data_IF_127528537863
#
_entry.id   IF_127528537863
#
_cell.length_a   1.000
_cell.length_b   1.000
_cell.length_c   1.000
_cell.angle_alpha   90.00
_cell.angle_beta   90.00
_cell.angle_gamma   90.00
#
_symmetry.space_group_name_H-M   'P 1'
#
loop_
_entity.id
_entity.type
_entity.pdbx_description
1 polymer ?
#
# COMPACT_ATOMS: atom_id res chain seq x y z
N UNK A 1 3.17 -28.96 -8.83
CA UNK A 1 2.44 -29.42 -7.74
C UNK A 1 2.81 -30.83 -8.01
N UNK A 2 2.61 -31.60 -9.04
CA UNK A 2 2.84 -32.79 -9.76
C UNK A 2 4.16 -33.48 -8.60
N UNK A 3 5.17 -32.93 -8.72
CA UNK A 3 6.59 -32.80 -8.69
C UNK A 3 6.81 -33.33 -7.22
N UNK A 4 6.28 -32.23 -6.82
CA UNK A 4 6.17 -31.92 -5.06
C UNK A 4 5.41 -32.64 -4.17
N UNK A 5 3.62 -32.65 -4.20
CA UNK A 5 2.88 -32.92 -4.12
C UNK A 5 1.63 -31.41 -3.78
N UNK A 6 0.46 -31.68 -3.92
CA UNK A 6 -0.33 -30.85 -3.83
C UNK A 6 -0.97 -30.12 -2.32
N UNK A 7 -0.66 -31.37 -1.30
CA UNK A 7 -0.89 -31.28 -0.15
C UNK A 7 0.53 -30.66 0.80
N UNK A 8 1.75 -30.60 0.28
CA UNK A 8 2.95 -29.15 0.52
C UNK A 8 2.35 -28.13 -0.04
N UNK A 9 1.71 -27.08 -0.32
CA UNK A 9 1.18 -25.61 -0.82
C UNK A 9 -0.25 -25.39 0.06
N UNK A 10 0.28 -24.29 0.87
CA UNK A 10 -0.39 -24.04 2.04
C UNK A 10 -1.36 -22.55 1.21
N UNK A 11 0.03 -21.97 0.28
CA UNK A 11 -1.01 -20.75 0.04
C UNK A 11 -0.75 -20.28 -1.82
N UNK A 12 -1.09 -20.12 -2.41
CA UNK A 12 -0.86 -19.19 -3.68
C UNK A 12 -1.03 -17.88 -3.75
N UNK A 13 0.06 -16.90 -4.24
CA UNK A 13 0.46 -15.21 -4.36
C UNK A 13 0.18 -14.94 -5.57
N UNK A 14 -0.21 -14.42 -6.30
CA UNK A 14 -0.29 -14.00 -7.90
C UNK A 14 -0.66 -12.41 -8.40
N UNK A 15 -0.56 -11.80 -8.73
CA UNK A 15 -1.08 -10.31 -9.41
C UNK A 15 -2.16 -10.82 -10.37
N UNK A 16 -3.06 -9.11 -10.16
CA UNK A 16 -4.03 -9.07 -10.56
C UNK A 16 -4.57 -9.47 -12.10
N UNK A 17 -3.28 -9.81 -13.15
CA UNK A 17 -3.48 -9.88 -14.11
C UNK A 17 -4.69 -11.17 -14.63
N UNK A 18 -5.58 -10.72 -16.18
CA UNK A 18 -6.86 -11.70 -16.15
C UNK A 18 -6.57 -13.20 -16.02
N UNK A 19 -5.05 -13.47 -16.91
CA UNK A 19 -4.44 -15.12 -16.69
C UNK A 19 -4.94 -15.57 -15.26
N UNK A 20 -3.69 -14.90 -14.76
CA UNK A 20 -3.33 -15.01 -13.36
C UNK A 20 -4.96 -15.19 -12.37
N UNK A 21 -5.94 -14.59 -12.72
CA UNK A 21 -7.05 -14.25 -12.27
C UNK A 21 -7.55 -15.48 -12.04
N UNK A 22 -7.90 -16.26 -13.89
CA UNK A 22 -8.34 -17.60 -13.91
C UNK A 22 -7.90 -18.63 -13.01
N UNK A 23 -6.55 -18.54 -13.45
CA UNK A 23 -5.57 -19.92 -12.74
C UNK A 23 -6.01 -19.77 -10.97
N UNK A 24 -6.09 -18.62 -10.32
CA UNK A 24 -6.10 -18.49 -9.20
C UNK A 24 -7.75 -19.24 -9.31
N UNK A 25 -9.06 -19.01 -9.53
CA UNK A 25 -10.19 -19.45 -9.67
C UNK A 25 -10.12 -20.87 -9.91
N UNK A 26 -9.45 -21.52 -10.88
CA UNK A 26 -9.43 -23.06 -11.27
C UNK A 26 -8.57 -23.75 -10.22
N UNK A 27 -7.13 -23.03 -9.54
CA UNK A 27 -7.06 -24.03 -8.12
C UNK A 27 -7.52 -23.83 -6.94
N UNK A 28 -8.34 -22.34 -6.46
CA UNK A 28 -8.89 -22.08 -5.62
C UNK A 28 -9.94 -23.54 -5.70
N UNK A 29 -10.50 -23.85 -6.90
CA UNK A 29 -12.03 -24.78 -7.30
C UNK A 29 -11.55 -26.01 -6.92
N UNK A 30 -10.09 -26.09 -7.29
CA UNK A 30 -9.86 -28.03 -7.44
C UNK A 30 -8.91 -28.13 -5.91
N UNK A 31 -8.55 -26.75 -5.65
CA UNK A 31 -7.24 -27.60 -4.53
C UNK A 31 -7.74 -26.17 -2.98
N UNK A 32 -9.08 -26.69 -2.25
CA UNK A 32 -10.17 -25.35 -1.45
C UNK A 32 -9.04 -24.97 -0.34
N UNK A 33 -7.75 -26.17 0.31
CA UNK A 33 -7.16 -25.57 1.22
C UNK A 33 -5.96 -25.12 0.61
N UNK A 34 -5.87 -24.44 -0.50
CA UNK A 34 -4.69 -23.34 -1.51
C UNK A 34 -5.38 -22.25 -0.81
N UNK A 35 -4.80 -21.35 0.37
CA UNK A 35 -5.29 -19.48 0.34
C UNK A 35 -5.20 -18.94 -0.76
N UNK A 36 -5.65 -18.90 -1.49
CA UNK A 36 -5.22 -17.56 -2.69
C UNK A 36 -5.67 -16.11 -1.97
N UNK A 37 -4.21 -15.67 -2.34
CA UNK A 37 -3.25 -14.07 -1.71
C UNK A 37 -3.38 -13.35 -3.24
N UNK A 38 -4.19 -12.19 -3.06
CA UNK A 38 -4.32 -11.19 -3.66
C UNK A 38 -2.46 -10.11 -3.37
N UNK A 39 -2.04 -10.32 -4.29
CA UNK A 39 -0.64 -9.28 -4.78
C UNK A 39 -1.09 -7.92 -4.40
N UNK A 40 -0.90 -7.43 -2.78
CA UNK A 40 -1.15 -6.52 -2.10
C UNK A 40 -0.21 -5.08 -2.43
N UNK A 41 1.28 -5.54 -3.32
CA UNK A 41 2.43 -4.66 -3.61
C UNK A 41 1.73 -4.36 -4.77
N UNK A 42 1.37 -4.97 -5.72
CA UNK A 42 0.78 -4.95 -6.94
C UNK A 42 -0.58 -3.77 -6.94
N UNK A 43 -1.45 -3.86 -5.56
CA UNK A 43 -2.55 -3.33 -5.30
C UNK A 43 -2.49 -1.83 -5.28
N UNK A 44 -1.69 -1.87 -4.23
CA UNK A 44 -0.79 -0.60 -3.86
C UNK A 44 -0.01 -0.15 -5.01
N UNK A 45 0.40 -0.18 -5.68
CA UNK A 45 1.03 0.18 -7.21
C UNK A 45 0.22 0.69 -7.69
N UNK A 46 -1.19 0.43 -7.91
CA UNK A 46 -2.33 0.46 -9.05
C UNK A 46 -2.98 1.49 -7.93
N UNK A 47 -3.52 1.55 -6.92
CA UNK A 47 -3.42 3.02 -6.00
C UNK A 47 -2.99 4.14 -6.27
N UNK A 48 -1.19 3.76 -6.15
CA UNK A 48 -0.46 5.02 -6.46
C UNK A 48 -0.79 5.56 -7.74
N UNK A 49 -0.97 4.48 -9.06
CA UNK A 49 -1.32 4.99 -10.16
C UNK A 49 -2.45 5.68 -10.59
N UNK A 50 -3.77 4.83 -9.74
CA UNK A 50 -4.97 5.91 -9.59
C UNK A 50 -4.88 7.53 -8.81
N UNK A 51 -4.18 7.50 -8.39
CA UNK A 51 -4.33 8.80 -7.44
C UNK A 51 -3.02 9.97 -8.52
N UNK A 52 -2.34 9.22 -9.01
CA UNK A 52 -1.10 10.22 -10.08
C UNK A 52 -2.24 10.27 -11.48
N UNK A 53 -3.02 9.77 -11.54
CA UNK A 53 -4.28 10.25 -12.90
C UNK A 53 -4.76 10.72 -12.37
N UNK A 54 -5.14 11.30 -11.54
CA UNK A 54 -6.29 12.66 -11.19
C UNK A 54 -5.68 14.11 -11.81
N UNK A 55 -6.92 14.61 -12.36
CA UNK A 55 -6.42 15.84 -13.38
C UNK A 55 -5.46 16.65 -12.21
N UNK A 56 -5.92 16.72 -11.76
CA UNK A 56 -5.27 18.07 -10.02
C UNK A 56 -3.58 17.80 -9.87
N UNK A 57 -3.31 16.50 -10.29
CA UNK A 57 -2.07 16.03 -10.30
C UNK A 57 -1.43 16.00 -11.54
N UNK A 58 -2.08 16.35 -12.32
CA UNK A 58 -1.35 16.22 -14.29
C UNK A 58 -0.05 17.18 -14.56
N UNK A 59 0.25 18.31 -13.25
CA UNK A 59 1.17 18.92 -13.49
C UNK A 59 2.33 18.33 -12.79
N UNK A 60 2.27 17.75 -11.57
CA UNK A 60 3.14 17.14 -11.08
C UNK A 60 3.94 15.67 -11.92
N UNK A 61 2.58 15.27 -12.64
CA UNK A 61 3.49 13.87 -13.55
C UNK A 61 3.89 14.78 -14.70
N UNK A 62 3.47 14.85 -15.22
CA UNK A 62 3.86 15.61 -16.42
C UNK A 62 5.26 15.94 -15.91
N UNK A 63 5.93 17.27 -15.48
CA UNK A 63 7.05 17.31 -14.98
C UNK A 63 7.99 16.72 -14.39
N UNK A 64 7.43 15.44 -13.67
CA UNK A 64 8.37 14.17 -13.41
C UNK A 64 8.77 13.66 -14.44
N UNK A 65 8.37 13.06 -15.98
CA UNK A 65 8.22 12.46 -16.59
C UNK A 65 9.23 12.93 -17.58
N UNK A 66 8.98 14.98 -17.98
CA UNK A 66 9.45 15.36 -18.61
C UNK A 66 11.39 15.99 -18.38
N UNK A 67 11.20 15.99 -17.12
CA UNK A 67 12.64 16.33 -16.45
C UNK A 67 13.50 14.57 -16.39
N UNK A 68 12.87 13.51 -15.86
CA UNK A 68 13.37 12.41 -16.26
C UNK A 68 13.96 12.13 -17.80
N UNK A 69 12.80 11.96 -18.55
CA UNK A 69 12.99 11.53 -19.99
C UNK A 69 13.99 12.74 -20.50
N UNK A 70 14.30 14.19 -20.05
CA UNK A 70 15.48 15.26 -20.91
C UNK A 70 16.64 14.74 -20.01
N UNK A 71 16.62 14.52 -19.01
CA UNK A 71 18.51 14.01 -18.39
C UNK A 71 18.59 12.72 -18.68
N UNK A 72 17.59 11.92 -19.00
CA UNK A 72 17.77 10.52 -19.25
C UNK A 72 18.85 10.65 -20.57
N UNK A 73 18.59 11.58 -21.71
CA UNK A 73 18.59 11.74 -23.05
C UNK A 73 20.19 12.46 -23.36
N UNK A 74 20.37 13.20 -22.31
CA UNK A 74 21.31 14.35 -23.02
C UNK A 74 22.29 14.47 -21.49
N UNK A 75 23.19 13.24 -21.72
CA UNK A 75 24.64 12.88 -21.15
C UNK A 75 25.14 14.35 -20.63
N UNK A 76 25.10 15.61 -21.38
CA UNK A 76 25.25 16.81 -20.96
C UNK A 76 24.49 17.17 -20.10
N UNK A 77 23.23 17.12 -20.09
CA UNK A 77 22.90 18.05 -19.21
C UNK A 77 22.70 17.38 -17.95
N UNK A 78 22.84 15.67 -17.58
CA UNK A 78 23.09 15.03 -16.62
C UNK A 78 24.33 15.29 -15.96
N UNK A 79 25.73 14.98 -16.42
CA UNK A 79 26.97 16.09 -16.15
C UNK A 79 26.85 17.15 -15.68
N UNK A 80 26.17 17.94 -16.01
CA UNK A 80 26.20 19.39 -15.01
C UNK A 80 25.05 19.69 -13.76
N UNK A 81 24.42 18.95 -13.94
CA UNK A 81 23.03 18.60 -12.92
C UNK A 81 23.67 17.41 -12.04
N UNK A 82 24.54 16.84 -11.92
CA UNK A 82 25.04 15.81 -11.14
C UNK A 82 26.30 16.54 -10.34
N UNK A 83 27.01 17.54 -11.58
CA UNK A 83 27.75 18.39 -10.63
C UNK A 83 27.10 19.16 -9.32
N UNK A 84 26.37 20.06 -10.11
CA UNK A 84 25.34 21.10 -9.69
C UNK A 84 24.94 20.48 -7.84
N UNK A 85 24.40 19.02 -7.93
CA UNK A 85 23.88 18.34 -7.16
C UNK A 85 24.51 17.71 -6.19
N UNK A 86 25.98 17.48 -6.43
CA UNK A 86 27.57 17.36 -5.40
C UNK A 86 27.70 18.98 -4.99
N UNK A 87 27.88 19.58 -5.17
CA UNK A 87 27.81 20.88 -4.50
C UNK A 87 27.20 21.38 -4.08
N UNK A 88 25.61 20.89 -4.51
CA UNK A 88 24.18 21.11 -3.47
C UNK A 88 24.15 20.19 -2.53
N UNK A 89 24.71 19.35 -2.33
CA UNK A 89 24.21 18.43 -0.63
C UNK A 89 23.53 17.08 -1.46
N UNK A 90 22.72 17.58 -2.60
CA UNK A 90 22.16 16.69 -2.64
C UNK A 90 22.44 15.04 -3.23
N UNK A 91 22.57 14.11 -2.29
CA UNK A 91 22.88 12.24 -2.35
C UNK A 91 22.14 12.31 -3.66
N UNK A 92 21.11 12.18 -3.70
CA UNK A 92 20.10 11.09 -4.80
C UNK A 92 19.99 11.72 -5.91
N UNK A 93 20.57 10.98 -7.23
CA UNK A 93 20.37 11.27 -8.29
C UNK A 93 18.89 10.87 -8.91
N UNK A 94 18.40 11.53 -10.09
CA UNK A 94 17.45 11.05 -10.84
C UNK A 94 17.38 9.84 -10.95
N UNK A 95 16.06 9.16 -10.43
CA UNK A 95 15.58 7.66 -10.53
C UNK A 95 15.14 7.70 -11.50
N UNK A 96 15.41 6.76 -12.86
CA UNK A 96 14.06 6.42 -13.63
C UNK A 96 12.83 5.74 -13.12
N UNK A 97 11.94 6.44 -13.45
CA UNK A 97 10.69 5.54 -13.50
C UNK A 97 10.69 4.01 -14.24
N UNK A 98 10.60 3.09 -12.88
CA UNK A 98 10.30 1.68 -13.39
C UNK A 98 8.83 1.22 -14.33
N UNK A 99 8.96 0.35 -15.35
CA UNK A 99 7.73 0.87 -16.11
C UNK A 99 6.31 -0.27 -15.58
N UNK A 100 7.01 -0.86 -14.21
CA UNK A 100 6.25 -1.99 -13.49
C UNK A 100 6.02 -1.37 -12.08
N UNK A 101 6.08 -0.24 -11.51
CA UNK A 101 6.28 -0.27 -9.99
C UNK A 101 6.22 1.77 -10.18
N UNK A 102 4.41 1.73 -9.85
CA UNK A 102 4.10 3.13 -10.13
C UNK A 102 4.42 4.02 -8.47
N UNK A 103 5.16 3.01 -7.66
CA UNK A 103 5.80 3.91 -6.29
C UNK A 103 6.55 4.65 -6.65
N UNK A 104 7.04 4.48 -8.14
CA UNK A 104 8.61 5.26 -8.50
C UNK A 104 8.44 6.30 -8.67
N UNK A 105 6.88 6.93 -8.67
CA UNK A 105 6.80 8.45 -8.81
C UNK A 105 6.74 8.95 -7.45
N UNK A 106 6.24 8.49 -6.80
CA UNK A 106 7.20 8.80 -5.40
C UNK A 106 8.09 9.36 -5.36
N UNK A 107 9.55 8.24 -5.94
CA UNK A 107 10.79 8.43 -4.96
C UNK A 107 11.31 9.40 -6.24
N UNK A 108 10.98 9.18 -7.49
CA UNK A 108 11.13 10.16 -8.97
C UNK A 108 10.83 11.62 -8.41
N UNK A 109 9.60 11.60 -8.16
CA UNK A 109 8.94 13.01 -7.86
C UNK A 109 9.64 13.82 -6.29
N UNK A 110 9.78 12.82 -5.68
CA UNK A 110 11.01 13.72 -4.62
C UNK A 110 12.42 14.11 -4.91
N UNK A 111 12.68 13.32 -5.49
CA UNK A 111 14.53 13.72 -6.38
C UNK A 111 13.80 14.85 -7.34
N UNK A 112 12.84 15.10 -7.99
CA UNK A 112 12.56 15.97 -8.95
C UNK A 112 12.43 17.45 -8.21
N UNK A 113 11.49 17.47 -6.89
CA UNK A 113 11.12 18.41 -6.70
C UNK A 113 12.73 18.59 -5.66
N UNK A 114 13.62 18.17 -5.21
CA UNK A 114 14.71 18.64 -4.99
C UNK A 114 15.33 19.58 -5.88
N UNK A 115 15.61 18.91 -6.89
CA UNK A 115 16.47 19.53 -7.64
C UNK A 115 16.36 20.47 -9.09
N UNK A 116 14.99 20.40 -8.86
CA UNK A 116 14.21 21.63 -9.57
C UNK A 116 14.96 23.00 -9.22
N UNK A 117 14.64 23.85 -8.22
CA UNK A 117 15.87 24.96 -7.78
C UNK A 117 17.43 24.97 -8.95
N UNK A 118 18.10 23.98 -8.87
CA UNK A 118 19.56 23.57 -9.37
C UNK A 118 19.05 23.64 -10.70
N UNK A 119 18.14 23.33 -11.40
CA UNK A 119 17.66 23.03 -12.83
C UNK A 119 17.44 24.74 -13.03
N UNK A 120 16.35 25.27 -12.28
CA UNK A 120 16.79 26.47 -12.52
C UNK A 120 17.96 27.17 -12.69
N UNK A 121 18.87 26.81 -11.57
CA UNK A 121 19.90 27.66 -11.46
C UNK A 121 21.10 27.78 -13.24
N UNK A 122 20.61 26.36 -13.16
CA UNK A 122 21.17 25.60 -14.56
C UNK A 122 20.93 26.70 -16.06
N UNK A 123 19.69 26.92 -16.07
CA UNK A 123 19.16 27.81 -16.69
C UNK A 123 19.49 28.90 -16.89
N UNK A 124 19.22 29.63 -15.72
CA UNK A 124 19.68 31.22 -15.85
C UNK A 124 21.32 31.21 -15.63
N UNK A 125 22.13 30.80 -15.84
CA UNK A 125 23.45 30.35 -15.75
C UNK A 125 24.04 30.75 -17.55
N UNK A 126 22.84 30.23 -18.26
CA UNK A 126 23.54 29.53 -19.76
C UNK A 126 23.88 28.98 -19.61
N UNK A 127 24.00 27.89 -18.90
CA UNK A 127 24.92 26.09 -19.17
C UNK A 127 23.95 25.33 -19.92
N UNK A 128 22.75 25.22 -19.44
CA UNK A 128 21.24 24.48 -20.33
C UNK A 128 20.84 25.35 -21.06
N UNK A 129 21.18 25.20 -22.48
CA UNK A 129 20.38 26.29 -23.54
C UNK A 129 19.05 25.70 -24.14
N UNK A 130 17.84 25.83 -23.71
CA UNK A 130 16.52 25.29 -23.71
C UNK A 130 15.97 25.89 -25.10
N UNK A 131 16.10 25.05 -26.07
CA UNK A 131 15.06 25.37 -26.87
C UNK A 131 13.39 24.72 -27.03
N UNK A 132 12.45 25.66 -27.98
CA UNK A 132 11.52 25.44 -27.81
C UNK A 132 10.68 23.75 -27.99
N UNK A 133 11.88 22.70 -28.48
CA UNK A 133 11.61 21.43 -29.14
C UNK A 133 12.28 20.57 -28.04
N UNK A 134 12.87 21.54 -26.92
CA UNK A 134 13.59 20.82 -25.55
C UNK A 134 12.22 20.57 -24.89
N UNK A 135 12.06 18.75 -24.36
CA UNK A 135 10.88 18.45 -23.24
C UNK A 135 10.73 19.03 -22.09
N UNK A 136 11.86 19.76 -21.17
CA UNK A 136 11.86 21.13 -20.56
C UNK A 136 11.80 22.37 -20.26
N UNK A 137 11.39 22.59 -22.10
CA UNK A 137 11.46 23.97 -22.18
C UNK A 137 10.22 24.86 -20.97
N UNK A 138 9.13 24.23 -20.88
CA UNK A 138 8.25 24.87 -19.77
C UNK A 138 8.95 25.09 -18.23
N UNK A 139 10.10 24.88 -18.24
CA UNK A 139 11.08 25.47 -16.88
C UNK A 139 11.72 27.19 -16.96
N UNK A 140 11.42 27.84 -18.47
CA UNK A 140 11.50 28.71 -18.59
C UNK A 140 9.89 29.78 -18.04
N UNK A 141 8.85 29.28 -17.54
CA UNK A 141 8.28 29.98 -17.43
C UNK A 141 7.65 29.84 -15.92
N UNK A 142 8.34 30.77 -15.18
CA UNK A 142 7.49 30.57 -13.74
C UNK A 142 6.96 29.94 -12.78
N UNK A 143 5.72 30.54 -13.31
CA UNK A 143 4.38 30.17 -13.56
C UNK A 143 4.01 28.73 -13.43
N UNK A 144 4.74 28.16 -14.72
CA UNK A 144 4.25 26.46 -14.95
C UNK A 144 5.17 26.08 -13.82
N UNK A 145 6.29 26.03 -13.39
CA UNK A 145 7.39 25.79 -12.72
C UNK A 145 6.83 25.63 -11.33
N UNK A 146 6.19 27.03 -10.94
CA UNK A 146 5.65 27.07 -8.92
C UNK A 146 4.26 25.60 -9.26
N UNK A 147 3.59 25.84 -10.38
CA UNK A 147 2.46 24.94 -10.39
C UNK A 147 2.96 23.61 -10.64
N UNK A 148 3.90 23.10 -11.37
CA UNK A 148 4.50 21.89 -11.41
C UNK A 148 5.08 21.37 -9.53
N UNK A 149 5.89 22.52 -8.94
CA UNK A 149 6.25 22.53 -7.55
C UNK A 149 5.28 22.16 -7.04
N UNK A 150 4.39 23.22 -6.79
CA UNK A 150 3.19 22.90 -5.64
C UNK A 150 2.31 21.70 -5.68
N UNK A 151 2.12 21.05 -7.13
CA UNK A 151 1.38 19.97 -7.39
C UNK A 151 2.04 18.39 -6.61
N UNK A 152 3.60 18.45 -6.68
CA UNK A 152 4.39 17.72 -6.21
C UNK A 152 4.69 17.77 -4.57
N UNK A 153 4.36 18.43 -4.26
CA UNK A 153 4.37 19.04 -2.62
C UNK A 153 3.25 18.37 -1.83
N UNK A 154 1.87 18.83 -3.19
CA UNK A 154 0.74 18.01 -2.41
C UNK A 154 0.93 16.62 -2.43
N UNK A 155 1.33 16.33 -4.17
CA UNK A 155 1.24 14.54 -4.28
C UNK A 155 2.08 14.10 -3.16
N UNK A 156 3.25 14.46 -3.15
CA UNK A 156 4.18 13.49 -2.55
C UNK A 156 3.68 12.86 -0.69
N UNK A 157 3.11 13.65 -0.02
CA UNK A 157 2.72 13.41 0.99
C UNK A 157 1.81 12.25 0.89
N UNK A 158 0.84 12.67 -0.03
CA UNK A 158 -0.30 11.19 0.11
C UNK A 158 0.55 10.00 -0.27
N UNK A 159 1.56 10.59 -1.71
CA UNK A 159 1.87 8.99 -1.89
C UNK A 159 2.93 8.01 -1.17
N UNK A 160 3.31 8.93 -0.17
CA UNK A 160 4.79 8.44 0.42
C UNK A 160 4.26 7.25 1.64
N UNK A 161 3.09 7.36 2.25
CA UNK A 161 2.76 6.20 3.22
C UNK A 161 3.03 5.10 2.48
N UNK A 162 2.05 5.00 1.46
CA UNK A 162 1.60 4.18 0.55
C UNK A 162 3.44 3.19 -0.13
N UNK A 163 4.25 4.50 -0.75
CA UNK A 163 5.99 4.18 -0.77
C UNK A 163 6.20 3.00 0.00
N UNK A 164 6.74 3.66 1.09
CA UNK A 164 7.23 3.58 2.05
C UNK A 164 6.75 1.69 2.63
N UNK A 165 5.51 1.66 2.87
CA UNK A 165 4.35 0.07 2.46
C UNK A 165 4.44 -0.69 1.64
N UNK A 166 4.54 -0.13 0.78
CA UNK A 166 5.19 -1.19 -0.39
C UNK A 166 6.40 -1.85 -0.42
N UNK A 167 7.79 -0.69 0.08
CA UNK A 167 8.86 -1.13 0.41
C UNK A 167 9.09 -2.03 0.97
N UNK A 168 8.37 -1.86 2.14
CA UNK A 168 8.10 -2.67 3.68
C UNK A 168 7.58 -4.29 2.61
N UNK A 169 6.60 -3.99 2.54
CA UNK A 169 6.19 -5.55 2.36
C UNK A 169 7.34 -6.03 1.01
N UNK A 170 7.59 -5.55 0.32
CA UNK A 170 8.82 -6.32 -0.46
C UNK A 170 10.07 -7.13 0.28
N UNK A 171 9.79 -6.72 1.70
CA UNK A 171 11.04 -7.47 2.32
C UNK A 171 11.01 -8.60 2.65
N UNK A 172 11.73 -9.62 2.75
CA UNK A 172 11.53 -10.90 3.01
C UNK A 172 11.24 -11.17 4.35
N UNK A 173 10.97 -10.26 5.43
CA UNK A 173 10.58 -10.45 6.50
C UNK A 173 8.80 -10.30 6.57
N UNK A 174 8.37 -9.67 5.38
CA UNK A 174 7.06 -9.01 5.73
C UNK A 174 6.39 -10.33 5.53
N UNK A 175 5.48 -10.32 6.80
CA UNK A 175 4.23 -11.32 7.13
C UNK A 175 2.48 -10.89 6.57
N UNK A 176 1.86 -11.59 6.86
CA UNK A 176 0.44 -10.87 6.07
C UNK A 176 -0.16 -10.60 7.27
N UNK A 177 0.32 -10.25 8.48
CA UNK A 177 -0.03 -9.42 9.14
C UNK A 177 0.67 -7.75 9.26
N UNK A 178 1.42 -8.35 8.56
CA UNK A 178 2.27 -6.75 7.96
C UNK A 178 1.11 -6.00 7.11
N UNK A 179 0.72 -6.39 6.03
CA UNK A 179 0.24 -6.08 5.36
C UNK A 179 -1.44 -5.28 5.84
N UNK A 180 -1.97 -5.70 6.66
CA UNK A 180 -2.92 -5.08 7.31
C UNK A 180 -2.43 -3.65 8.10
N UNK A 181 -1.34 -4.04 8.83
CA UNK A 181 -0.75 -2.97 9.61
C UNK A 181 -0.39 -1.99 8.52
N UNK A 182 0.62 -2.06 7.56
CA UNK A 182 0.76 -1.42 6.68
C UNK A 182 -0.09 -0.56 5.90
N UNK A 183 -1.43 -1.22 5.88
CA UNK A 183 -2.88 -0.52 5.65
C UNK A 183 -3.62 0.53 6.19
N UNK A 184 -3.90 0.15 7.88
CA UNK A 184 -4.08 0.96 8.60
C UNK A 184 -3.03 2.15 8.66
N UNK A 185 -2.02 2.00 8.93
CA UNK A 185 -0.79 2.94 8.75
C UNK A 185 -1.35 3.92 7.77
N UNK A 186 -1.26 3.93 6.59
CA UNK A 186 -1.84 4.25 5.40
C UNK A 186 -3.08 5.32 5.54
N UNK A 187 -3.76 4.29 6.18
CA UNK A 187 -5.17 5.29 6.18
C UNK A 187 -4.96 6.12 7.75
N UNK A 188 -4.43 5.67 8.62
CA UNK A 188 -4.26 7.03 9.84
C UNK A 188 -3.53 8.26 9.21
N UNK A 189 -2.75 7.85 8.36
CA UNK A 189 -1.72 9.05 7.90
C UNK A 189 -2.57 10.03 7.19
N UNK A 190 -3.15 9.22 5.98
CA UNK A 190 -3.69 9.92 5.07
C UNK A 190 -4.95 11.08 5.89
N UNK A 191 -5.77 10.27 6.75
CA UNK A 191 -6.99 10.83 7.57
C UNK A 191 -6.19 12.12 8.27
N UNK A 192 -5.26 11.82 9.10
CA UNK A 192 -4.27 13.02 9.78
C UNK A 192 -4.08 14.26 9.19
N UNK A 193 -3.37 13.73 7.68
CA UNK A 193 -3.13 14.78 6.49
C UNK A 193 -4.68 15.38 6.23
N UNK A 194 -5.76 14.91 6.47
CA UNK A 194 -6.94 15.50 5.48
C UNK A 194 -7.32 16.56 6.75
N UNK A 195 -7.40 15.76 7.85
CA UNK A 195 -7.93 16.71 8.72
C UNK A 195 -7.01 17.97 9.61
N UNK A 196 -5.83 17.83 9.28
CA UNK A 196 -4.82 18.95 9.01
C UNK A 196 -4.84 19.63 8.26
N UNK A 197 -5.99 19.52 7.09
CA UNK A 197 -5.50 19.85 5.40
C UNK A 197 -5.56 21.97 5.71
N UNK A 198 -6.59 21.85 6.18
CA UNK A 198 -6.36 23.64 6.57
C UNK A 198 -6.05 24.65 7.43
N UNK A 199 -4.94 23.88 8.17
CA UNK A 199 -4.33 24.07 9.04
C UNK A 199 -2.93 25.54 8.11
N UNK A 200 -2.09 26.06 9.26
CA UNK A 200 -1.28 26.58 8.61
C UNK A 200 -0.08 26.18 7.92
N UNK A 201 0.30 25.05 7.97
CA UNK A 201 1.03 24.22 7.29
C UNK A 201 0.33 22.76 6.36
N UNK A 202 -1.16 23.29 6.60
CA UNK A 202 -1.64 22.14 5.85
C UNK A 202 -1.38 21.78 4.53
N UNK A 203 -2.11 21.25 3.57
CA UNK A 203 -1.86 21.04 1.78
C UNK A 203 -2.53 21.45 1.44
N UNK A 204 -3.60 22.68 2.37
CA UNK A 204 -4.65 23.01 1.69
C UNK A 204 -5.34 22.41 -0.25
N UNK A 205 -5.56 21.35 0.23
CA UNK A 205 -5.78 20.22 -0.58
C UNK A 205 -7.65 20.99 -1.37
N UNK A 206 -7.82 21.17 -2.50
CA UNK A 206 -9.69 21.31 -2.65
C UNK A 206 -10.09 19.81 -2.58
N UNK A 207 -11.50 20.41 -1.52
CA UNK A 207 -12.24 19.37 -1.14
C UNK A 207 -12.50 18.01 -2.20
N UNK A 208 -13.01 18.02 -3.05
CA UNK A 208 -12.92 17.31 -4.68
C UNK A 208 -11.85 16.13 -4.50
N UNK A 209 -10.34 16.63 -4.62
CA UNK A 209 -9.14 15.68 -4.46
C UNK A 209 -9.39 15.20 -3.23
N UNK A 210 -9.21 15.37 -2.22
CA UNK A 210 -9.57 14.52 -0.70
C UNK A 210 -10.37 13.39 -1.14
N UNK A 211 -11.80 13.52 -1.59
CA UNK A 211 -12.54 12.71 -1.40
C UNK A 211 -12.26 11.82 -2.82
N UNK A 212 -11.91 12.41 -3.79
CA UNK A 212 -11.11 11.24 -5.22
C UNK A 212 -10.26 10.44 -4.44
N UNK A 213 -9.30 10.86 -3.93
CA UNK A 213 -8.28 10.07 -3.10
C UNK A 213 -8.91 9.19 -1.98
N UNK A 214 -9.68 9.81 -1.17
CA UNK A 214 -10.67 8.94 -0.41
C UNK A 214 -11.16 7.36 -0.59
N UNK A 215 -11.72 8.24 -2.00
CA UNK A 215 -12.90 6.73 -2.99
C UNK A 215 -11.86 6.07 -3.41
N UNK A 216 -10.65 6.30 -4.56
CA UNK A 216 -9.53 5.61 -4.66
C UNK A 216 -8.83 4.38 -3.48
N UNK A 217 -8.37 5.04 -2.25
CA UNK A 217 -8.18 3.87 -1.66
C UNK A 217 -9.12 3.09 -0.82
N UNK A 218 -10.00 3.91 -0.60
CA UNK A 218 -11.50 2.76 -0.03
C UNK A 218 -11.75 1.71 -1.51
N UNK A 219 -12.38 1.60 -3.04
CA UNK A 219 -12.31 1.00 -3.49
C UNK A 219 -11.01 0.33 -3.63
N UNK A 220 -9.69 0.27 -3.72
CA UNK A 220 -8.39 -0.45 -3.74
C UNK A 220 -8.69 -1.31 -3.05
N UNK A 221 -8.90 -1.40 -1.43
CA UNK A 221 -9.20 -1.74 -0.50
C UNK A 221 -10.15 -2.78 -0.68
N UNK A 222 -11.40 -2.16 -0.95
CA UNK A 222 -12.59 -3.67 -1.21
C UNK A 222 -12.07 -4.34 -2.24
N UNK A 223 -11.49 -4.30 -3.26
CA UNK A 223 -10.74 -5.08 -4.36
C UNK A 223 -9.98 -6.05 -3.55
N UNK A 224 -8.89 -5.71 -2.59
CA UNK A 224 -8.04 -6.71 -1.87
C UNK A 224 -8.95 -7.85 -1.21
N UNK A 225 -10.05 -7.13 -0.47
CA UNK A 225 -10.82 -8.05 0.23
C UNK A 225 -11.75 -8.64 -0.39
N UNK A 226 -12.46 -8.31 -1.38
CA UNK A 226 -13.02 -8.91 -2.23
C UNK A 226 -13.00 -9.71 -3.32
N UNK A 227 -11.60 -9.64 -4.18
CA UNK A 227 -10.86 -10.38 -4.87
C UNK A 227 -11.07 -12.01 -4.93
N UNK A 228 -11.65 -12.33 -5.21
CA UNK A 228 -12.52 -14.29 -4.82
C UNK A 228 -13.73 -14.15 -5.34
N UNK A 229 -14.18 -14.34 -6.66
CA UNK A 229 -15.60 -14.63 -7.11
C UNK A 229 -15.86 -15.77 -7.46
N UNK A 230 -15.49 -16.67 -6.31
CA UNK A 230 -15.42 -18.13 -6.34
C UNK A 230 -15.41 -19.09 -5.27
N UNK A 231 -16.60 -18.47 -4.30
CA UNK A 231 -17.25 -19.33 -3.01
C UNK A 231 -15.64 -18.82 -2.08
N UNK A 232 -14.59 -18.60 -1.98
CA UNK A 232 -13.43 -18.62 -1.27
C UNK A 232 -12.92 -16.83 -1.36
N UNK A 233 -13.91 -16.50 -0.67
CA UNK A 233 -14.31 -14.23 -0.86
C UNK A 233 -12.91 -13.90 0.15
N UNK A 234 -12.09 -14.74 0.71
CA UNK A 234 -11.12 -14.44 2.03
C UNK A 234 -10.01 -14.02 2.03
N UNK A 235 -9.06 -13.96 0.97
CA UNK A 235 -8.15 -13.25 0.43
C UNK A 235 -7.77 -11.86 1.45
N UNK A 236 -9.06 -11.01 1.96
CA UNK A 236 -8.92 -10.12 3.14
C UNK A 236 -8.93 -10.39 4.51
N UNK A 237 -9.76 -11.76 4.61
CA UNK A 237 -9.92 -12.11 5.89
C UNK A 237 -8.62 -12.71 6.64
N UNK A 238 -7.92 -13.56 5.68
CA UNK A 238 -6.27 -14.11 5.78
C UNK A 238 -5.12 -12.82 6.51
N UNK A 239 -5.21 -11.53 5.87
CA UNK A 239 -4.36 -10.46 6.37
C UNK A 239 -5.31 -9.96 7.66
N UNK A 240 -6.45 -9.96 7.97
CA UNK A 240 -6.54 -9.77 9.38
C UNK A 240 -6.65 -10.47 10.20
N UNK A 241 -6.89 -12.03 10.02
CA UNK A 241 -6.66 -13.13 10.71
C UNK A 241 -5.21 -13.02 11.67
N UNK A 242 -3.96 -12.97 10.46
CA UNK A 242 -3.24 -12.94 10.88
C UNK A 242 -2.37 -11.77 11.81
N UNK A 243 -3.06 -10.47 11.82
CA UNK A 243 -3.08 -9.44 12.65
C UNK A 243 -3.50 -9.87 14.05
N UNK A 244 -4.63 -10.80 13.98
CA UNK A 244 -5.32 -11.09 15.18
C UNK A 244 -4.55 -12.43 16.07
N UNK A 245 -3.60 -12.93 15.51
CA UNK A 245 -2.48 -14.04 16.00
C UNK A 245 -1.66 -13.61 15.94
N UNK A 246 -0.84 -12.39 15.26
CA UNK A 246 0.48 -12.02 15.77
C UNK A 246 0.81 -11.69 17.55
N UNK A 247 1.26 -12.29 17.48
CA UNK A 247 2.26 -12.32 19.04
C UNK A 247 3.01 -11.18 19.56
N UNK A 248 3.19 -10.53 18.68
CA UNK A 248 3.98 -9.53 19.14
C UNK A 248 3.26 -8.24 18.76
N UNK A 249 1.74 -8.03 18.63
CA UNK A 249 0.33 -7.89 19.04
C UNK A 249 -0.60 -8.12 20.28
N UNK A 250 -0.06 -9.11 20.39
CA UNK A 250 -1.23 -9.79 21.34
C UNK A 250 -0.74 -9.35 22.68
N UNK A 251 0.73 -8.77 23.02
CA UNK A 251 1.21 -9.09 24.27
C UNK A 251 1.35 -6.68 24.67
N UNK A 252 1.68 -6.29 23.47
CA UNK A 252 2.10 -4.92 23.50
C UNK A 252 1.04 -3.98 23.03
N UNK A 253 -0.13 -4.44 22.24
CA UNK A 253 -1.21 -3.72 21.83
C UNK A 253 -2.39 -3.55 23.02
N UNK A 254 -2.86 -2.34 22.59
CA UNK A 254 -4.14 -1.81 23.84
C UNK A 254 -5.30 -2.65 23.22
N UNK A 255 -5.00 -2.49 21.84
CA UNK A 255 -5.98 -3.18 20.78
C UNK A 255 -5.56 -4.91 21.42
N UNK A 256 -6.25 -5.63 20.81
CA UNK A 256 -6.07 -7.07 21.09
C UNK A 256 -5.34 -8.00 22.50
N UNK A 257 -4.96 -7.09 23.32
CA UNK A 257 -4.91 -7.49 24.72
C UNK A 257 -6.48 -7.84 25.27
N UNK A 258 -6.48 -9.12 25.78
CA UNK A 258 -7.64 -9.22 26.78
C UNK A 258 -7.40 -8.91 28.41
N UNK A 259 -8.04 -7.69 28.04
CA UNK A 259 -8.16 -7.03 29.82
C UNK A 259 -8.22 -8.12 31.29
N UNK A 260 -8.84 -9.13 30.94
CA UNK A 260 -8.72 -9.92 31.91
C UNK A 260 -7.93 -10.85 31.93
N UNK A 261 -6.96 -11.54 30.92
CA UNK A 261 -6.12 -12.53 31.21
C UNK A 261 -5.50 -13.04 32.78
N UNK A 262 -6.58 -14.11 33.21
CA UNK A 262 -5.91 -14.78 34.29
C UNK A 262 -4.54 -15.53 34.01
N UNK A 263 -3.85 -14.93 35.03
CA UNK A 263 -2.31 -15.50 34.40
C UNK A 263 -1.87 -17.06 35.14
N UNK A 264 -2.86 -17.37 35.73
CA UNK A 264 -2.20 -18.86 36.44
C UNK A 264 -3.85 -20.27 35.57
N UNK A 265 -4.54 -20.08 34.33
CA UNK A 265 -5.17 -20.63 34.04
C UNK A 265 -4.72 -21.60 32.60
N UNK A 266 -4.17 -22.77 33.10
CA UNK A 266 -3.44 -23.14 31.87
C UNK A 266 -4.48 -24.69 31.21
N UNK A 267 -5.35 -24.08 30.72
CA UNK A 267 -6.64 -25.18 30.19
C UNK A 267 -7.58 -24.29 29.29
N UNK A 268 -7.25 -24.50 28.34
CA UNK A 268 -8.46 -24.03 27.30
C UNK A 268 -9.80 -25.20 27.56
N UNK A 269 -10.76 -24.72 27.65
CA UNK A 269 -12.09 -25.93 27.99
C UNK A 269 -12.82 -25.45 26.70
N UNK A 270 -13.38 -26.42 25.55
CA UNK A 270 -13.82 -26.35 24.62
C UNK A 270 -15.19 -26.74 24.91
N UNK A 271 -16.51 -25.77 25.21
CA UNK A 271 -17.23 -26.18 25.38
C UNK A 271 -18.15 -27.39 24.66
N UNK A 272 -18.44 -28.69 25.47
CA UNK A 272 -19.43 -29.78 24.87
C UNK A 272 -21.08 -29.22 24.77
N UNK A 273 -21.07 -29.75 23.59
CA UNK A 273 -22.58 -29.58 22.55
C UNK A 273 -23.33 -29.79 23.93
N UNK A 274 -23.55 -29.03 24.66
CA UNK A 274 -24.98 -28.89 25.63
C UNK A 274 -25.45 -27.64 25.92
N UNK A 275 -27.20 -27.34 25.41
CA UNK A 275 -27.16 -26.22 25.85
C UNK A 275 -27.26 -25.21 26.88
N UNK A 276 -27.11 -23.84 26.43
CA UNK A 276 -26.14 -23.06 27.31
C UNK A 276 -27.56 -22.65 28.66
N UNK A 277 -26.56 -22.93 29.95
CA UNK A 277 -26.71 -22.74 31.41
C UNK A 277 -27.30 -21.21 31.54
N UNK A 278 -28.27 -21.01 31.63
CA UNK A 278 -28.20 -18.91 31.74
C UNK A 278 -27.50 -18.46 33.04
N UNK A 279 -26.54 -19.14 33.77
CA UNK A 279 -25.74 -19.11 34.81
C UNK A 279 -24.32 -19.02 34.39
N UNK A 280 -23.87 -19.77 33.46
CA UNK A 280 -22.49 -19.49 33.02
C UNK A 280 -22.22 -18.38 32.96
N UNK A 281 -20.71 -18.82 33.60
CA UNK A 281 -20.05 -17.37 33.30
C UNK A 281 -19.53 -16.80 31.84
N UNK A 282 -19.68 -15.44 31.58
CA UNK A 282 -19.54 -14.63 30.24
C UNK A 282 -17.90 -16.11 29.05
N UNK A 283 -18.75 -16.20 28.12
CA UNK A 283 -18.28 -16.89 27.12
C UNK A 283 -16.30 -16.26 27.64
N UNK A 284 -15.20 -17.05 27.64
CA UNK A 284 -13.78 -16.71 28.00
C UNK A 284 -13.42 -15.66 26.57
N UNK A 285 -13.75 -15.48 26.04
CA UNK A 285 -13.87 -14.36 24.66
C UNK A 285 -14.91 -13.48 24.41
N UNK A 286 -15.69 -13.17 25.18
CA UNK A 286 -16.69 -12.39 25.18
C UNK A 286 -16.55 -10.65 25.10
N UNK A 287 -15.62 -10.61 25.94
CA UNK A 287 -15.01 -9.18 25.89
C UNK A 287 -14.60 -8.68 24.40
N UNK A 288 -13.77 -9.98 23.91
CA UNK A 288 -13.39 -9.84 22.33
C UNK A 288 -14.22 -9.64 21.45
N UNK A 289 -15.54 -10.74 21.51
CA UNK A 289 -16.40 -10.62 20.56
C UNK A 289 -17.09 -8.94 20.34
N UNK A 290 -17.50 -8.61 21.92
CA UNK A 290 -18.15 -7.34 22.07
C UNK A 290 -16.88 -6.20 21.38
N UNK A 291 -15.36 -6.05 21.59
CA UNK A 291 -15.03 -4.95 21.00
C UNK A 291 -14.68 -4.88 19.71
N UNK A 292 -14.52 -6.11 19.02
CA UNK A 292 -14.14 -6.63 18.09
C UNK A 292 -15.30 -7.25 16.83
N UNK A 293 -15.70 -6.47 16.04
CA UNK A 293 -16.88 -6.54 14.93
C UNK A 293 -16.05 -7.24 14.32
N UNK A 294 -14.68 -7.68 13.63
CA UNK A 294 -13.97 -8.60 12.97
C UNK A 294 -13.37 -9.95 13.44
N UNK A 295 -13.95 -10.26 14.91
CA UNK A 295 -13.85 -11.81 15.62
C UNK A 295 -14.52 -13.07 14.85
N UNK A 296 -15.93 -12.50 14.65
CA UNK A 296 -16.52 -14.00 13.95
C UNK A 296 -16.44 -14.17 12.65
N UNK A 297 -15.91 -12.62 12.08
CA UNK A 297 -15.29 -13.03 10.58
C UNK A 297 -14.26 -14.21 10.70
N UNK A 298 -13.09 -13.60 11.12
CA UNK A 298 -12.09 -13.81 11.36
C UNK A 298 -12.18 -16.18 11.82
N UNK A 299 -13.07 -15.82 12.74
CA UNK A 299 -13.62 -17.20 13.19
C UNK A 299 -14.36 -17.95 12.20
N UNK A 300 -15.34 -17.30 11.51
CA UNK A 300 -15.90 -18.48 9.97
C UNK A 300 -14.72 -18.36 9.02
N UNK A 301 -13.74 -18.09 8.95
CA UNK A 301 -12.60 -17.98 7.71
C UNK A 301 -11.96 -19.41 8.29
N UNK A 302 -11.29 -19.19 9.72
CA UNK A 302 -10.36 -20.12 9.69
C UNK A 302 -11.06 -21.37 10.25
N UNK A 303 -12.73 -21.67 10.70
CA UNK A 303 -13.40 -22.77 10.26
C UNK A 303 -13.56 -22.81 9.02
N UNK A 304 -14.09 -22.10 7.89
CA UNK A 304 -13.68 -23.22 6.88
C UNK A 304 -12.61 -23.23 6.12
N UNK A 305 -11.34 -23.12 6.47
CA UNK A 305 -10.04 -23.98 6.49
C UNK A 305 -9.71 -25.03 7.21
N UNK A 306 -10.42 -25.46 8.31
CA UNK A 306 -10.32 -26.70 9.05
C UNK A 306 -11.14 -27.58 8.00
N UNK A 307 -12.31 -27.08 7.19
CA UNK A 307 -13.10 -27.97 7.16
C UNK A 307 -12.44 -28.24 5.76
N UNK A 308 -11.57 -27.20 4.72
CA UNK A 308 -11.08 -27.76 3.30
C UNK A 308 -9.94 -28.48 3.66
N UNK A 309 -8.95 -28.46 4.66
CA UNK A 309 -8.03 -29.27 5.24
C UNK A 309 -8.33 -31.05 5.76
N UNK A 310 -9.74 -30.95 6.15
CA UNK A 310 -10.34 -31.76 6.44
C UNK A 310 -10.74 -32.93 5.47
N UNK A 311 -11.37 -32.32 4.52
CA UNK A 311 -11.64 -32.72 2.89
C UNK A 311 -10.16 -33.65 2.50
N UNK A 312 -9.33 -33.53 2.82
CA UNK A 312 -7.43 -34.16 1.72
C UNK A 312 -7.78 -35.23 2.52
N UNK A 313 -7.81 -35.61 3.58
CA UNK A 313 -7.76 -36.91 4.78
C UNK A 313 -8.11 -37.46 4.53
#
# INVERSE_FOLDING_TARGET
METIGIAKFSALLTDSTSNMKAARDLIAREHPHILILPDICHLMNNMVKDIVKLPYFAPAKTGVQSITKHFKKSSFARAHLDAARLEAGVSRGIAAMGNTRFVGMYWSGKTVLDIIPLVKKLIQDNVLKLKKNTGIYWMVDQNVVQETQDALEHLLPILEPIARAVKCLESSHATPASVYLFWLAILATLEELFRNNKEDHGLRLPEHVIKDVRRIVTRRWKESTQEGNSGNANGGTVYLAAVVFDPSLLDKSSLFTCHNHNPLAPSITLPGRCAPNPLSPPLPDADLWAKYPCYVEVGKFLFSQILAELSIN
#
